data_IF_525692395509
#
_entry.id   IF_525692395509
#
_cell.length_a   1.000
_cell.length_b   1.000
_cell.length_c   1.000
_cell.angle_alpha   90.00
_cell.angle_beta   90.00
_cell.angle_gamma   90.00
#
_symmetry.space_group_name_H-M   'P 1'
#
loop_
_entity.id
_entity.type
_entity.pdbx_description
1 polymer ?
#
# COMPACT_ATOMS: atom_id res chain seq x y z
N UNK A 1 -11.11 17.33 -6.81
CA UNK A 1 -10.73 15.95 -6.44
C UNK A 1 -9.44 15.91 -7.32
N UNK A 2 -8.24 15.42 -6.85
CA UNK A 2 -6.86 15.27 -7.29
C UNK A 2 -6.58 14.55 -7.66
N UNK A 3 -5.65 14.13 -9.17
CA UNK A 3 -5.35 13.10 -9.27
C UNK A 3 -4.37 12.71 -9.28
N UNK A 4 -3.60 11.81 -8.76
CA UNK A 4 -2.55 11.09 -8.54
C UNK A 4 -2.56 9.87 -9.17
N UNK A 5 -1.13 10.41 -9.70
CA UNK A 5 -0.75 9.52 -10.98
C UNK A 5 0.82 9.26 -10.32
N UNK A 6 1.35 9.32 -9.46
CA UNK A 6 2.45 8.93 -8.78
C UNK A 6 2.21 8.71 -7.26
N UNK A 7 3.29 7.50 -6.74
CA UNK A 7 3.06 7.39 -5.56
C UNK A 7 4.38 7.10 -4.90
N UNK A 8 4.75 7.68 -3.75
CA UNK A 8 6.13 7.38 -3.39
C UNK A 8 5.92 7.43 -1.75
N UNK A 9 6.82 6.87 -0.94
CA UNK A 9 6.61 6.46 0.68
C UNK A 9 8.09 6.82 1.46
N UNK A 10 7.47 8.03 2.09
CA UNK A 10 8.85 7.87 3.53
C UNK A 10 8.46 7.70 4.91
N UNK A 11 9.38 6.54 5.62
CA UNK A 11 9.08 6.18 6.94
C UNK A 11 10.06 7.10 7.97
N UNK A 12 9.42 7.80 8.88
CA UNK A 12 9.99 8.64 9.49
C UNK A 12 9.70 7.64 11.15
N UNK A 13 11.16 6.95 11.51
CA UNK A 13 11.43 6.15 12.45
C UNK A 13 10.98 6.97 13.79
N UNK A 14 11.44 8.41 13.54
CA UNK A 14 11.25 9.18 15.34
C UNK A 14 10.07 9.32 15.11
N UNK A 15 8.96 9.58 14.44
CA UNK A 15 7.55 10.21 14.51
C UNK A 15 6.58 9.14 14.70
N UNK A 16 7.54 7.74 14.36
CA UNK A 16 6.70 6.52 14.26
C UNK A 16 5.74 6.32 12.72
N UNK A 17 6.13 6.82 11.53
CA UNK A 17 4.65 7.30 10.71
C UNK A 17 5.37 7.11 9.22
N UNK A 18 4.49 6.28 8.62
CA UNK A 18 4.77 6.74 7.17
C UNK A 18 4.10 7.34 6.58
N UNK A 19 4.53 8.56 5.48
CA UNK A 19 4.16 9.34 4.71
C UNK A 19 3.91 8.69 3.60
N UNK A 20 3.05 8.88 2.43
CA UNK A 20 2.47 8.48 1.35
C UNK A 20 2.74 9.98 0.67
N UNK A 21 3.14 10.08 -0.94
CA UNK A 21 3.50 11.32 -1.17
C UNK A 21 3.06 10.98 -2.79
N UNK A 22 2.25 11.22 -3.04
CA UNK A 22 1.47 11.70 -4.20
C UNK A 22 1.63 12.90 -5.03
N UNK A 23 2.31 12.59 -6.65
CA UNK A 23 3.09 13.45 -7.13
C UNK A 23 4.13 14.35 -6.64
N UNK A 24 5.05 13.26 -6.35
CA UNK A 24 6.57 13.29 -6.19
C UNK A 24 7.24 13.83 -7.73
N UNK A 25 7.84 15.40 -7.35
CA UNK A 25 8.85 15.56 -8.78
C UNK A 25 8.27 15.65 -10.51
N UNK A 26 6.72 14.90 -10.51
CA UNK A 26 6.38 14.82 -12.32
C UNK A 26 5.35 15.94 -12.44
N UNK A 27 5.50 17.32 -12.14
CA UNK A 27 5.12 18.26 -12.65
C UNK A 27 3.83 18.54 -12.13
N UNK A 28 2.76 17.67 -11.41
CA UNK A 28 1.42 17.87 -10.80
C UNK A 28 0.93 18.33 -9.62
N UNK A 29 0.40 18.58 -9.09
CA UNK A 29 -0.05 19.04 -7.66
C UNK A 29 0.17 17.53 -6.23
N UNK A 30 1.37 17.89 -5.74
CA UNK A 30 1.95 17.40 -4.87
C UNK A 30 1.14 17.41 -3.81
N UNK A 31 0.61 16.38 -3.10
CA UNK A 31 -0.04 16.15 -2.08
C UNK A 31 0.57 14.82 -1.35
N UNK A 32 0.94 15.31 0.10
CA UNK A 32 0.93 14.76 0.92
C UNK A 32 -0.01 13.86 2.40
N UNK A 33 0.35 12.29 2.62
CA UNK A 33 -0.85 11.89 3.64
C UNK A 33 0.14 11.21 5.06
N UNK A 34 -0.52 11.17 5.80
CA UNK A 34 0.28 10.40 7.36
C UNK A 34 -0.66 9.55 6.79
N UNK A 35 -0.04 8.16 6.82
CA UNK A 35 -0.51 6.68 7.20
C UNK A 35 -0.41 6.61 8.24
N UNK A 36 -1.61 6.00 9.01
CA UNK A 36 -2.20 5.26 10.52
C UNK A 36 -1.53 4.03 10.67
N UNK A 37 -0.98 3.97 11.38
CA UNK A 37 -0.65 2.22 11.87
C UNK A 37 -1.95 1.26 11.71
N UNK A 38 -3.12 1.85 12.52
CA UNK A 38 -4.48 1.13 12.15
C UNK A 38 -4.80 0.94 10.77
N UNK A 39 -5.16 1.80 10.01
CA UNK A 39 -4.94 1.83 8.37
C UNK A 39 -4.30 0.98 7.59
N UNK A 40 -3.11 1.03 8.12
CA UNK A 40 -1.67 0.31 7.25
C UNK A 40 -2.13 -1.02 7.49
N UNK A 41 -2.20 -1.40 8.91
CA UNK A 41 -2.06 -2.86 9.30
C UNK A 41 -3.76 -3.35 8.72
N UNK A 42 -4.64 -2.56 8.76
CA UNK A 42 -5.71 -3.23 8.10
C UNK A 42 -5.92 -3.70 6.48
N UNK A 43 -4.79 -2.83 5.96
CA UNK A 43 -4.90 -2.84 4.51
C UNK A 43 -3.97 -4.11 3.99
N UNK A 44 -3.13 -3.75 4.86
CA UNK A 44 -2.13 -5.56 4.86
C UNK A 44 -2.84 -6.76 5.44
N UNK A 45 -3.64 -6.57 6.27
CA UNK A 45 -4.60 -7.70 6.47
C UNK A 45 -5.76 -8.00 5.45
N UNK A 46 -5.97 -7.18 4.76
CA UNK A 46 -6.84 -7.36 3.54
C UNK A 46 -6.22 -7.48 2.36
N UNK A 47 -4.76 -8.03 2.42
CA UNK A 47 -3.97 -7.71 0.95
C UNK A 47 -4.03 -9.27 0.39
N UNK A 48 -4.22 -10.46 1.13
CA UNK A 48 -4.06 -11.64 0.19
C UNK A 48 -5.45 -11.64 -0.63
N UNK A 49 -6.81 -11.07 0.37
CA UNK A 49 -8.17 -11.69 0.08
C UNK A 49 -7.81 -10.79 -1.25
N UNK A 50 -7.67 -9.44 -1.31
CA UNK A 50 -7.34 -8.51 -2.32
C UNK A 50 -6.91 -8.69 -4.00
N UNK A 51 -5.57 -9.23 -3.52
CA UNK A 51 -4.59 -10.29 -4.52
C UNK A 51 -5.45 -11.60 -5.15
N UNK A 52 -6.14 -11.92 -4.38
CA UNK A 52 -7.06 -13.28 -4.85
C UNK A 52 -8.27 -12.74 -5.56
N UNK A 53 -8.71 -11.72 -5.39
CA UNK A 53 -10.00 -11.25 -6.50
C UNK A 53 -9.78 -10.66 -7.40
N UNK A 54 -8.74 -10.19 -7.66
CA UNK A 54 -8.62 -9.74 -8.69
C UNK A 54 -7.34 -9.78 -9.42
N UNK A 55 -6.28 -11.08 -9.49
CA UNK A 55 -5.17 -11.77 -10.38
C UNK A 55 -6.32 -12.92 -10.56
N UNK A 56 -6.70 -12.69 -12.22
CA UNK A 56 -6.69 -14.23 -12.50
C UNK A 56 -6.04 -15.36 -12.58
N UNK A 57 -4.64 -14.96 -12.21
CA UNK A 57 -3.24 -16.25 -12.44
C UNK A 57 -3.41 -16.72 -10.36
N UNK A 58 -3.67 -15.98 -10.21
CA UNK A 58 -3.62 -16.19 -8.67
C UNK A 58 -5.68 -16.72 -8.32
N UNK A 59 -6.30 -16.82 -9.15
CA UNK A 59 -7.58 -17.07 -8.69
C UNK A 59 -7.91 -18.03 -9.62
N UNK A 60 -6.86 -18.89 -10.60
CA UNK A 60 -7.13 -20.34 -11.08
C UNK A 60 -6.57 -21.14 -11.01
N UNK A 61 -5.12 -21.13 -9.93
CA UNK A 61 -4.60 -21.84 -8.87
C UNK A 61 -5.26 -22.95 -8.20
N UNK A 62 -4.73 -24.05 -7.48
CA UNK A 62 -5.23 -24.26 -6.22
C UNK A 62 -5.16 -23.87 -5.08
N UNK A 63 -6.34 -23.95 -4.18
CA UNK A 63 -6.45 -22.82 -3.32
C UNK A 63 -5.05 -23.18 -2.33
N UNK A 64 -4.23 -24.12 -1.96
CA UNK A 64 -2.94 -24.46 -1.52
C UNK A 64 -2.33 -24.19 -1.68
N UNK A 65 -1.59 -23.15 -3.33
CA UNK A 65 -1.11 -22.62 -3.89
C UNK A 65 -1.07 -21.00 -3.99
N UNK A 66 -2.65 -20.82 -4.12
CA UNK A 66 -3.23 -19.01 -4.32
C UNK A 66 -1.89 -18.35 -3.31
N UNK A 67 -1.48 -18.12 -1.91
CA UNK A 67 -0.68 -17.82 -1.69
C UNK A 67 1.33 -17.55 -2.29
N UNK A 68 1.53 -19.02 -2.47
CA UNK A 68 2.53 -19.03 -3.02
C UNK A 68 2.50 -17.79 -4.18
N UNK A 69 1.25 -18.35 -5.38
CA UNK A 69 1.32 -17.16 -6.21
C UNK A 69 0.98 -15.61 -6.13
N UNK A 70 0.46 -15.48 -5.06
CA UNK A 70 0.80 -14.10 -4.50
C UNK A 70 1.68 -13.30 -4.24
N UNK A 71 2.81 -14.53 -3.83
CA UNK A 71 3.58 -14.27 -2.99
C UNK A 71 4.76 -14.14 -4.55
N UNK A 72 4.81 -15.05 -5.27
CA UNK A 72 5.82 -14.15 -6.72
C UNK A 72 5.35 -13.72 -7.69
N UNK A 73 4.01 -13.50 -7.67
CA UNK A 73 3.64 -11.80 -8.27
C UNK A 73 4.37 -10.46 -7.70
N UNK A 74 4.46 -10.51 -6.41
CA UNK A 74 4.50 -9.61 -5.30
C UNK A 74 5.73 -9.28 -5.76
N UNK A 75 6.83 -10.50 -5.64
CA UNK A 75 8.47 -10.26 -5.78
C UNK A 75 8.96 -9.82 -6.74
N UNK A 76 7.90 -10.98 -8.12
CA UNK A 76 8.36 -10.10 -9.02
C UNK A 76 7.96 -8.76 -9.50
N UNK A 77 6.54 -8.30 -9.19
CA UNK A 77 6.43 -6.81 -9.06
C UNK A 77 7.85 -5.78 -8.38
N UNK A 78 8.15 -5.99 -7.50
CA UNK A 78 9.23 -5.37 -7.03
C UNK A 78 10.14 -5.02 -7.64
N UNK A 79 10.82 -6.03 -8.97
CA UNK A 79 11.79 -6.10 -9.58
C UNK A 79 11.96 -4.93 -10.73
N UNK A 80 10.44 -4.05 -10.87
CA UNK A 80 10.64 -3.19 -11.68
C UNK A 80 10.13 -1.55 -10.40
N UNK A 81 10.67 -0.67 -10.50
CA UNK A 81 10.74 0.40 -9.17
C UNK A 81 10.22 1.42 -9.94
N UNK A 82 8.48 1.22 -10.13
CA UNK A 82 7.86 2.38 -10.28
C UNK A 82 7.28 3.43 -9.35
N UNK A 83 7.15 2.81 -7.91
CA UNK A 83 6.82 2.96 -6.76
C UNK A 83 7.97 3.15 -5.67
N UNK A 84 8.42 4.26 -5.55
CA UNK A 84 9.51 4.26 -5.16
C UNK A 84 9.46 5.02 -3.01
N UNK A 85 10.67 4.81 -2.15
CA UNK A 85 10.95 5.29 -1.11
C UNK A 85 11.30 6.34 -1.67
N UNK A 86 11.42 7.71 -0.86
CA UNK A 86 11.83 8.81 -0.82
C UNK A 86 12.75 8.65 0.38
N UNK A 87 14.08 8.76 0.40
CA UNK A 87 15.01 8.21 1.69
C UNK A 87 15.11 9.25 2.39
N UNK A 88 15.26 10.90 1.36
CA UNK A 88 15.65 12.18 1.87
C UNK A 88 14.97 13.37 2.43
N UNK A 89 13.74 12.97 1.74
CA UNK A 89 12.32 14.05 1.95
C UNK A 89 13.03 15.37 2.20
N UNK A 90 13.57 16.41 1.43
CA UNK A 90 14.12 17.54 1.30
C UNK A 90 13.18 18.44 0.83
N UNK A 91 11.56 17.92 1.15
CA UNK A 91 10.40 19.02 1.09
C UNK A 91 9.74 18.90 2.08
N UNK A 92 10.37 19.67 3.09
CA UNK A 92 9.73 19.99 4.55
C UNK A 92 8.78 20.60 4.45
N UNK A 93 8.45 22.00 3.83
CA UNK A 93 7.45 22.69 2.95
C UNK A 93 6.28 22.38 2.89
N UNK A 94 6.18 20.67 2.74
CA UNK A 94 4.83 20.36 2.20
C UNK A 94 4.46 19.73 3.54
N UNK A 95 2.40 20.66 3.77
CA UNK A 95 2.03 20.02 5.27
C UNK A 95 1.10 18.26 4.33
N UNK A 96 1.57 17.39 5.15
CA UNK A 96 0.83 15.77 5.10
C UNK A 96 -0.44 15.63 6.12
N UNK A 97 -1.22 15.84 5.28
CA UNK A 97 -2.70 15.21 6.03
C UNK A 97 -3.14 14.08 6.40
N UNK A 98 -3.56 13.64 7.79
CA UNK A 98 -4.05 12.52 7.94
C UNK A 98 -5.04 11.41 6.91
N UNK A 99 -4.58 10.54 6.50
CA UNK A 99 -5.85 9.87 5.76
C UNK A 99 -6.61 8.73 6.73
N UNK A 100 -7.62 9.50 6.31
CA UNK A 100 -8.89 8.55 7.11
C UNK A 100 -8.83 7.57 6.69
N UNK A 101 -9.24 7.60 5.16
CA UNK A 101 -9.72 6.35 4.83
C UNK A 101 -9.15 5.95 3.34
N UNK A 102 -9.00 4.58 2.83
CA UNK A 102 -8.28 4.66 1.40
C UNK A 102 -9.29 3.57 0.96
N UNK A 103 -10.30 3.89 -0.04
CA UNK A 103 -10.95 2.54 -0.59
C UNK A 103 -10.21 2.36 -1.89
N UNK A 104 -10.44 0.88 -1.97
CA UNK A 104 -10.19 0.14 -3.17
C UNK A 104 -10.69 -0.44 -3.76
N UNK A 105 -11.14 -0.53 -4.82
CA UNK A 105 -11.88 -1.21 -6.09
C UNK A 105 -10.94 -1.03 -7.60
N UNK A 106 -11.62 -2.48 -7.91
CA UNK A 106 -10.58 -3.32 -9.15
C UNK A 106 -12.14 -3.09 -10.30
N UNK A 107 -11.25 -2.82 -11.44
CA UNK A 107 -12.85 -2.19 -12.27
C UNK A 107 -11.29 -2.42 -13.78
N UNK A 108 -11.78 -3.45 -14.67
CA UNK A 108 -11.08 -3.66 -16.02
C UNK A 108 -9.58 -3.62 -16.02
N UNK A 109 -9.33 -4.44 -14.84
CA UNK A 109 -7.91 -4.66 -14.55
C UNK A 109 -7.01 -4.15 -14.09
N UNK A 110 -7.58 -2.69 -13.77
CA UNK A 110 -7.46 -1.73 -13.05
C UNK A 110 -7.78 -1.46 -11.63
N UNK A 111 -6.59 -1.23 -10.70
CA UNK A 111 -7.02 -0.81 -9.41
C UNK A 111 -7.29 0.78 -9.32
N UNK A 112 -8.44 1.11 -8.17
CA UNK A 112 -8.68 2.36 -8.81
C UNK A 112 -8.60 2.83 -6.70
N UNK A 113 -7.65 3.76 -6.09
CA UNK A 113 -7.53 4.37 -5.01
C UNK A 113 -8.53 5.49 -5.08
N UNK A 114 -8.93 5.61 -4.25
CA UNK A 114 -9.35 6.79 -3.19
C UNK A 114 -9.51 6.93 -2.06
N UNK A 115 -8.68 8.26 -1.91
CA UNK A 115 -7.78 8.98 -0.95
C UNK A 115 -9.27 9.92 -0.05
N UNK A 116 -9.42 10.19 1.52
CA UNK A 116 -10.67 10.72 2.14
C UNK A 116 -9.25 10.82 3.11
N UNK A 117 -9.91 12.22 3.79
CA UNK A 117 -9.42 13.43 4.59
C UNK A 117 -10.01 13.80 5.45
N UNK A 118 -9.79 14.23 6.58
CA UNK A 118 -10.52 15.04 7.51
C UNK A 118 -11.57 14.10 7.95
N UNK A 119 -12.71 15.18 8.21
CA UNK A 119 -13.95 14.53 8.76
C UNK A 119 -15.06 14.00 7.16
N UNK A 120 -14.36 14.40 6.20
CA UNK A 120 -15.48 14.78 5.08
C UNK A 120 -15.85 13.33 4.06
N UNK A 121 -16.48 12.97 3.88
CA UNK A 121 -16.71 12.21 2.86
C UNK A 121 -16.75 12.39 1.51
N UNK A 122 -16.50 13.67 1.34
CA UNK A 122 -16.22 13.74 -0.15
C UNK A 122 -14.67 13.08 -0.61
N UNK A 123 -14.25 12.91 -1.17
CA UNK A 123 -12.88 12.16 -1.98
C UNK A 123 -12.23 13.22 -2.46
N UNK A 124 -11.14 13.17 -1.72
CA UNK A 124 -9.87 13.95 -1.93
C UNK A 124 -9.29 14.00 -3.57
N UNK A 125 -8.93 12.92 -3.37
CA UNK A 125 -7.80 12.48 -4.94
C UNK A 125 -8.19 10.81 -4.72
N UNK A 126 -7.80 10.41 -6.41
CA UNK A 126 -7.74 9.24 -6.89
C UNK A 126 -6.72 8.65 -7.56
N UNK A 127 -5.94 7.70 -7.54
CA UNK A 127 -5.08 7.09 -8.17
C UNK A 127 -5.75 5.83 -9.24
N UNK A 128 -5.02 5.76 -10.05
CA UNK A 128 -5.24 4.67 -11.43
C UNK A 128 -4.21 3.74 -11.36
N UNK A 129 -3.98 2.27 -10.18
CA UNK A 129 -3.20 1.53 -10.78
C UNK A 129 -3.15 -0.13 -11.62
N UNK A 130 -2.08 -0.26 -12.41
CA UNK A 130 -1.68 -1.74 -12.78
C UNK A 130 -1.85 -2.38 -11.41
N UNK A 131 -1.73 -4.01 -11.70
CA UNK A 131 -1.53 -4.88 -10.70
C UNK A 131 -0.06 -4.81 -10.34
N UNK A 132 0.81 -4.10 -10.79
CA UNK A 132 2.43 -4.41 -10.77
C UNK A 132 2.26 -3.13 -9.53
N UNK A 133 1.98 -2.11 -10.09
CA UNK A 133 1.93 -0.98 -8.73
C UNK A 133 1.24 -1.18 -7.97
N UNK A 134 -0.37 -1.49 -7.59
CA UNK A 134 -1.10 -2.18 -6.34
C UNK A 134 0.38 -3.18 -5.48
N UNK A 135 1.09 -3.64 -6.16
CA UNK A 135 1.78 -5.10 -5.07
C UNK A 135 3.00 -3.80 -5.03
N UNK A 136 3.76 -2.95 -5.71
CA UNK A 136 4.74 -2.34 -4.51
C UNK A 136 4.05 -1.18 -3.68
N UNK A 137 3.07 -0.88 -4.11
CA UNK A 137 2.72 0.07 -2.79
C UNK A 137 1.74 -1.05 -1.60
N UNK A 138 1.94 -2.29 -1.58
CA UNK A 138 1.36 -3.13 -0.09
C UNK A 138 3.18 -3.58 0.12
N UNK A 139 4.53 -3.77 -0.83
CA UNK A 139 5.06 -3.90 -0.57
C UNK A 139 6.12 -2.70 0.49
N UNK A 140 5.62 -0.98 -0.54
CA UNK A 140 6.36 0.02 0.59
C UNK A 140 5.42 -0.04 1.95
N UNK A 141 4.63 -0.35 2.01
CA UNK A 141 3.74 -0.11 3.46
C UNK A 141 4.09 -1.20 4.16
N UNK A 142 4.17 -2.27 3.91
CA UNK A 142 5.05 -3.28 4.41
C UNK A 142 6.30 -3.54 4.99
N UNK A 143 7.11 -3.20 4.60
CA UNK A 143 8.19 -2.91 4.65
C UNK A 143 8.44 -1.46 5.81
N UNK A 144 7.87 -0.57 5.17
CA UNK A 144 7.57 0.94 6.45
C UNK A 144 7.03 -0.08 7.81
N UNK A 145 6.13 -0.56 7.87
CA UNK A 145 6.14 -1.74 8.78
C UNK A 145 6.68 -2.64 9.26
N UNK A 146 7.79 -3.12 8.67
CA UNK A 146 8.97 -3.79 9.21
C UNK A 146 9.95 -2.59 9.73
N UNK A 147 10.09 -1.59 9.19
CA UNK A 147 10.69 -0.76 9.35
C UNK A 147 11.22 -0.15 11.24
N UNK A 148 9.55 0.52 11.17
CA UNK A 148 8.62 0.71 12.14
C UNK A 148 8.23 -0.20 13.76
N UNK A 149 8.20 -1.56 13.21
CA UNK A 149 8.05 -2.33 14.20
C UNK A 149 6.75 -2.25 14.60
N UNK A 150 5.80 -2.32 13.75
CA UNK A 150 4.49 -2.12 13.41
C UNK A 150 3.72 -3.27 13.54
N UNK A 151 4.73 -4.89 13.74
CA UNK A 151 4.20 -5.94 14.53
C UNK A 151 3.60 -6.81 13.00
N UNK A 152 4.20 -6.52 11.64
CA UNK A 152 3.66 -7.64 10.44
C UNK A 152 4.42 -8.65 10.84
N UNK A 153 3.84 -9.60 9.96
CA UNK A 153 4.66 -11.24 9.41
C UNK A 153 6.12 -10.54 8.93
N UNK A 154 7.00 -11.37 8.63
CA UNK A 154 8.35 -11.11 7.78
C UNK A 154 7.61 -11.06 6.27
N UNK A 155 6.75 -12.36 6.17
CA UNK A 155 6.18 -12.26 4.04
C UNK A 155 5.04 -11.93 4.40
N UNK A 156 4.46 -11.02 3.19
CA UNK A 156 3.05 -10.55 3.57
C UNK A 156 1.77 -11.79 2.78
N UNK A 157 2.54 -12.62 2.25
CA UNK A 157 1.34 -13.72 1.70
C UNK A 157 1.69 -15.06 1.87
N UNK A 158 2.84 -14.91 3.36
CA UNK A 158 2.75 -16.48 3.85
C UNK A 158 2.04 -16.84 4.85
N UNK A 159 1.01 -18.10 4.03
CA UNK A 159 0.24 -18.92 5.05
C UNK A 159 0.66 -18.88 6.62
N UNK A 160 1.95 -19.52 6.92
CA UNK A 160 2.54 -19.94 7.99
C UNK A 160 2.34 -18.90 9.19
N UNK A 161 2.59 -17.73 9.07
CA UNK A 161 2.85 -16.85 9.86
C UNK A 161 1.54 -16.23 10.49
N UNK A 162 0.40 -16.26 9.68
CA UNK A 162 -1.18 -16.19 9.87
C UNK A 162 -2.14 -16.67 10.91
N UNK A 163 -1.08 -17.93 11.28
CA UNK A 163 -1.95 -18.67 12.75
C UNK A 163 -1.74 -17.52 13.75
N UNK A 164 -3.14 -17.25 14.81
CA UNK A 164 -2.74 -16.39 15.66
C UNK A 164 -2.10 -17.47 16.78
N UNK A 165 -1.26 -16.51 17.12
CA UNK A 165 -0.66 -17.33 18.69
C UNK A 165 -1.57 -17.08 19.55
N UNK A 166 -2.00 -18.71 19.75
CA UNK A 166 -2.85 -19.40 21.14
C UNK A 166 -1.86 -18.83 22.02
N UNK A 167 -2.40 -17.85 22.99
CA UNK A 167 -1.63 -18.04 24.09
C UNK A 167 -2.19 -19.36 25.08
N UNK A 168 -0.99 -20.47 24.88
CA UNK A 168 -1.40 -21.34 26.06
C UNK A 168 -1.11 -20.56 27.19
#
# INVERSE_FOLDING_TARGET
>A
MINIVSLSFHFDPVEDRIRLIGNLDNGQERVDFWLTRRLVLKLLEAAPRLVQQTSETVSQVPLEHQAAMAQFEHDKAQQTQTVRQDVRLIHTDYHATILRRLDISFLQGNYRLGFFVGDQDEMFGFSMLTHQEMHQILFWMHNGCLQLDWGVAASLFDLNDQAPSRLQ
#
